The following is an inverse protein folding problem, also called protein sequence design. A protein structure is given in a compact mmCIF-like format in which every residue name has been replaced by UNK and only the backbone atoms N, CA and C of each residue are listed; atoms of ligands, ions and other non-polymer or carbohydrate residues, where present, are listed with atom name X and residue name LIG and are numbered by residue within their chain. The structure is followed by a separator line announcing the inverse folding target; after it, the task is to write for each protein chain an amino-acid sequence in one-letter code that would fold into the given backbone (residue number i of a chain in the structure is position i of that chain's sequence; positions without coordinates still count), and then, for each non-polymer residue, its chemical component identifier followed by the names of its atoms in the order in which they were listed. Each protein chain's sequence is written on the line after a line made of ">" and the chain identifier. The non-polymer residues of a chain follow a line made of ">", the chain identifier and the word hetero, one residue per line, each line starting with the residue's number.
data_IF_984451416633
#
_entry.id   IF_984451416633
#
_cell.length_a   1.000
_cell.length_b   1.000
_cell.length_c   1.000
_cell.angle_alpha   90.00
_cell.angle_beta   90.00
_cell.angle_gamma   90.00
#
_symmetry.space_group_name_H-M   'P 1'
#
loop_
_entity.id
_entity.type
_entity.pdbx_description
1 polymer ?
#
# COMPACT_ATOMS: atom_id res chain seq x y z
N UNK A 1 9.29 -31.72 -10.53
CA UNK A 1 9.42 -30.22 -10.79
C UNK A 1 10.55 -30.22 -9.51
N UNK A 2 11.95 -29.70 -10.04
CA UNK A 2 12.80 -29.33 -9.02
C UNK A 2 12.71 -28.21 -7.69
N UNK A 3 13.14 -29.14 -6.83
CA UNK A 3 12.92 -28.34 -5.55
C UNK A 3 13.91 -26.70 -5.30
N UNK A 4 14.76 -26.62 -6.50
CA UNK A 4 15.63 -25.57 -6.47
C UNK A 4 14.76 -24.58 -7.39
N UNK A 5 13.57 -24.84 -7.68
CA UNK A 5 12.81 -23.88 -8.61
C UNK A 5 11.96 -23.14 -7.75
N UNK A 6 10.99 -23.97 -6.77
CA UNK A 6 10.01 -24.34 -5.99
C UNK A 6 10.23 -23.34 -4.73
N UNK A 7 11.09 -22.80 -4.27
CA UNK A 7 11.60 -22.39 -2.93
C UNK A 7 11.61 -20.77 -3.97
N UNK A 8 11.90 -20.04 -4.60
CA UNK A 8 12.00 -18.61 -5.44
C UNK A 8 10.77 -18.92 -5.87
N UNK A 9 9.71 -19.88 -6.69
CA UNK A 9 8.37 -19.49 -6.92
C UNK A 9 7.72 -19.14 -5.31
N UNK A 10 7.88 -19.55 -4.38
CA UNK A 10 6.80 -19.60 -3.59
C UNK A 10 7.00 -18.19 -2.87
N UNK A 11 8.52 -17.78 -2.52
CA UNK A 11 8.71 -16.06 -2.18
C UNK A 11 7.97 -15.13 -3.03
N UNK A 12 8.02 -15.61 -4.42
CA UNK A 12 7.60 -14.85 -5.40
C UNK A 12 6.06 -14.39 -5.17
N UNK A 13 5.28 -15.83 -5.22
CA UNK A 13 3.96 -16.03 -4.90
C UNK A 13 3.33 -15.20 -3.73
N UNK A 14 4.12 -15.70 -3.04
CA UNK A 14 4.17 -14.97 -1.14
C UNK A 14 3.73 -13.44 -1.53
N UNK A 15 4.82 -12.33 -2.36
CA UNK A 15 4.49 -11.39 -2.23
C UNK A 15 3.48 -10.84 -3.49
N UNK A 16 3.20 -11.66 -4.15
CA UNK A 16 2.22 -11.26 -5.10
C UNK A 16 0.71 -11.58 -4.05
N UNK A 17 0.26 -12.14 -3.49
CA UNK A 17 -0.20 -12.67 -2.57
C UNK A 17 -0.55 -11.72 -2.22
N UNK A 18 0.38 -10.99 -1.28
CA UNK A 18 0.38 -10.65 -0.39
C UNK A 18 -0.10 -8.69 -1.05
N UNK A 19 -0.12 -8.31 -2.42
CA UNK A 19 -0.14 -7.17 -3.05
C UNK A 19 -1.91 -7.53 -3.38
N UNK A 20 -2.16 -8.64 -4.00
CA UNK A 20 -3.10 -9.17 -4.69
C UNK A 20 -4.30 -9.13 -3.79
N UNK A 21 -4.11 -9.91 -2.75
CA UNK A 21 -5.74 -10.37 -2.59
C UNK A 21 -6.04 -9.08 -1.80
N UNK A 22 -5.44 -8.07 -0.54
CA UNK A 22 -6.11 -6.94 -0.17
C UNK A 22 -6.86 -5.79 -1.31
N UNK A 23 -6.10 -6.08 -2.41
CA UNK A 23 -6.45 -5.05 -3.77
C UNK A 23 -7.71 -5.53 -4.40
N UNK A 24 -8.05 -6.98 -4.44
CA UNK A 24 -9.17 -7.96 -4.83
C UNK A 24 -10.06 -7.83 -3.92
N UNK A 25 -9.49 -7.64 -2.34
CA UNK A 25 -10.79 -7.68 -1.18
C UNK A 25 -11.41 -6.44 -1.34
N UNK A 26 -11.02 -5.43 -1.28
CA UNK A 26 -11.32 -4.06 -1.73
C UNK A 26 -12.02 -3.63 -2.80
N UNK A 27 -11.25 -4.34 -4.04
CA UNK A 27 -12.30 -4.08 -5.29
C UNK A 27 -13.73 -4.60 -5.19
N UNK A 28 -13.88 -5.85 -4.06
CA UNK A 28 -14.78 -6.61 -3.99
C UNK A 28 -15.93 -5.80 -3.09
N UNK A 29 -15.40 -5.27 -2.25
CA UNK A 29 -16.59 -4.30 -1.16
C UNK A 29 -16.91 -3.23 -1.79
N UNK A 30 -16.14 -2.55 -2.98
CA UNK A 30 -16.56 -1.45 -3.72
C UNK A 30 -17.95 -1.27 -4.27
N UNK A 31 -17.93 -2.91 -5.30
CA UNK A 31 -18.89 -3.80 -5.83
C UNK A 31 -19.82 -3.67 -5.61
N UNK A 32 -20.01 -4.72 -4.20
CA UNK A 32 -21.18 -5.38 -3.06
C UNK A 32 -21.45 -3.56 -2.33
N UNK A 33 -20.88 -2.56 -2.33
CA UNK A 33 -21.84 -1.55 -1.88
C UNK A 33 -22.06 -0.59 -2.94
N UNK A 34 -22.10 -0.66 -3.62
CA UNK A 34 -22.66 -0.40 -5.64
C UNK A 34 -23.90 -1.13 -5.88
N UNK A 35 -24.10 -2.15 -5.52
CA UNK A 35 -24.74 -3.09 -5.86
C UNK A 35 -26.16 -2.97 -5.29
N UNK A 36 -25.78 -2.81 -3.90
CA UNK A 36 -26.64 -2.57 -2.51
C UNK A 36 -27.68 -1.30 -2.54
N UNK A 37 -26.83 0.41 -3.23
CA UNK A 37 -27.14 1.49 -3.65
C UNK A 37 -28.11 1.23 -5.01
N UNK A 38 -27.84 0.35 -5.84
CA UNK A 38 -28.82 0.44 -7.17
C UNK A 38 -29.75 -0.33 -6.79
N UNK A 39 -29.76 -1.23 -5.95
CA UNK A 39 -30.88 -2.13 -5.51
C UNK A 39 -32.05 -1.30 -4.63
N UNK A 40 -31.17 -0.03 -3.86
CA UNK A 40 -32.21 0.91 -3.37
C UNK A 40 -32.85 2.13 -3.87
N UNK A 41 -32.25 2.27 -5.09
CA UNK A 41 -32.56 3.57 -5.84
C UNK A 41 -33.71 2.84 -6.82
N UNK A 42 -33.75 1.74 -7.59
CA UNK A 42 -34.93 0.91 -7.69
C UNK A 42 -36.50 0.73 -7.41
N UNK A 43 -35.92 0.37 -6.03
CA UNK A 43 -37.28 0.63 -5.21
C UNK A 43 -37.91 1.68 -4.82
N UNK A 44 -37.37 3.11 -5.29
CA UNK A 44 -37.78 3.98 -5.12
C UNK A 44 -37.50 4.76 -3.83
N UNK A 45 -36.68 4.56 -2.65
CA UNK A 45 -36.43 4.98 -1.33
C UNK A 45 -35.52 6.62 -2.16
N UNK A 46 -36.61 7.27 -1.53
CA UNK A 46 -35.03 8.71 -1.44
C UNK A 46 -34.30 8.88 -0.84
N UNK A 47 -32.87 8.54 -1.86
CA UNK A 47 -31.47 8.72 -0.81
C UNK A 47 -31.59 9.50 0.28
N UNK A 48 -31.54 9.14 1.31
CA UNK A 48 -31.15 10.85 2.53
C UNK A 48 -29.60 11.05 1.32
N UNK A 49 -29.93 12.69 2.17
CA UNK A 49 -29.06 13.24 1.48
C UNK A 49 -27.20 12.94 2.12
N UNK A 50 -27.53 12.16 3.35
CA UNK A 50 -26.23 11.64 4.02
C UNK A 50 -25.97 10.77 3.02
N UNK A 51 -26.22 10.14 2.59
CA UNK A 51 -25.68 8.93 1.30
C UNK A 51 -25.03 9.54 0.84
N UNK A 52 -25.92 10.33 -0.40
CA UNK A 52 -25.25 11.13 -1.36
C UNK A 52 -23.94 11.58 -0.91
N UNK A 53 -24.15 12.30 0.29
CA UNK A 53 -22.58 12.88 0.68
C UNK A 53 -21.73 11.88 0.86
N UNK A 54 -21.60 11.18 1.37
CA UNK A 54 -20.57 10.14 2.11
C UNK A 54 -20.05 9.36 0.86
N UNK A 55 -21.08 8.91 -0.30
CA UNK A 55 -20.94 8.52 -1.62
C UNK A 55 -19.91 9.48 -2.16
N UNK A 56 -20.33 10.47 -2.11
CA UNK A 56 -19.89 12.15 -2.92
C UNK A 56 -18.02 12.19 -2.24
N UNK A 57 -18.17 12.00 -0.87
CA UNK A 57 -16.49 11.39 -0.07
C UNK A 57 -16.03 10.37 -0.54
N UNK A 58 -16.62 9.76 -0.58
CA UNK A 58 -15.76 8.32 -0.86
C UNK A 58 -15.43 8.13 -2.45
N UNK A 59 -16.26 8.40 -2.89
CA UNK A 59 -15.48 8.77 -4.86
C UNK A 59 -14.58 10.20 -4.84
N UNK A 60 -14.81 10.86 -4.03
CA UNK A 60 -13.59 11.84 -4.14
C UNK A 60 -12.28 11.39 -3.61
N UNK A 61 -11.93 11.04 -4.93
CA UNK A 61 -9.72 10.29 -4.60
C UNK A 61 -9.64 11.57 -3.60
N UNK A 62 -9.00 10.65 -2.95
CA UNK A 62 -8.77 10.85 -0.92
C UNK A 62 -7.50 12.10 -1.29
N UNK A 63 -7.80 12.98 -1.06
CA UNK A 63 -6.95 14.36 -1.49
C UNK A 63 -5.81 14.05 -0.63
N UNK A 64 -4.54 14.53 -1.27
CA UNK A 64 -3.14 14.31 -1.04
C UNK A 64 -2.95 15.52 -0.37
N UNK A 65 -3.19 15.12 0.91
CA UNK A 65 -3.03 15.99 1.66
C UNK A 65 -1.23 15.63 2.37
N UNK A 66 -0.52 16.82 2.40
CA UNK A 66 0.67 16.24 2.52
C UNK A 66 0.81 15.83 3.87
N UNK A 67 0.36 15.90 4.86
CA UNK A 67 0.08 15.02 6.01
C UNK A 67 0.09 13.60 5.24
N UNK A 68 -0.43 13.15 4.89
CA UNK A 68 -1.06 11.69 4.29
C UNK A 68 0.45 11.11 3.42
N UNK A 69 1.00 12.12 3.06
CA UNK A 69 2.03 11.99 1.90
C UNK A 69 3.36 11.42 3.06
N UNK A 70 3.60 12.61 4.02
CA UNK A 70 4.80 12.74 5.25
C UNK A 70 4.57 11.21 5.87
N UNK A 71 3.52 10.77 6.76
CA UNK A 71 3.31 9.89 7.05
C UNK A 71 3.28 8.71 6.26
N UNK A 72 3.26 8.15 5.20
CA UNK A 72 3.81 7.39 4.16
C UNK A 72 5.11 7.31 3.84
N UNK A 73 5.77 8.59 3.79
CA UNK A 73 6.96 8.69 3.28
C UNK A 73 8.12 8.02 4.65
N UNK A 74 7.55 8.42 6.28
CA UNK A 74 7.77 8.32 7.22
C UNK A 74 8.32 6.68 7.60
N UNK A 75 7.08 6.04 7.37
CA UNK A 75 6.51 4.66 7.45
C UNK A 75 7.54 3.53 6.60
N UNK A 76 7.69 4.28 5.29
CA UNK A 76 8.35 3.70 4.14
C UNK A 76 9.73 3.47 4.19
N UNK A 77 10.36 4.64 5.00
CA UNK A 77 11.81 4.71 5.30
C UNK A 77 12.29 4.02 6.60
N UNK A 78 11.28 3.98 7.17
CA UNK A 78 11.55 3.47 8.51
C UNK A 78 11.74 1.86 8.19
N UNK A 79 10.82 1.23 7.39
CA UNK A 79 11.01 -0.42 6.75
C UNK A 79 11.95 -0.24 6.28
N UNK A 80 12.65 0.77 4.99
CA UNK A 80 13.72 0.83 4.72
C UNK A 80 14.74 0.22 5.41
N UNK A 81 15.25 1.43 6.58
CA UNK A 81 16.26 0.97 7.69
C UNK A 81 15.80 -0.41 8.72
N UNK A 82 14.75 -0.83 8.74
CA UNK A 82 14.16 -2.17 9.34
C UNK A 82 14.95 -3.25 8.43
N UNK A 83 14.69 -3.17 7.58
CA UNK A 83 15.18 -4.34 6.14
C UNK A 83 16.59 -4.15 6.16
N UNK A 84 17.38 -2.80 6.42
CA UNK A 84 18.73 -2.83 6.22
C UNK A 84 19.28 -3.29 7.01
N UNK A 85 19.01 -3.16 8.52
CA UNK A 85 19.25 -3.77 9.84
C UNK A 85 19.12 -4.90 10.08
N UNK A 86 17.95 -5.38 9.43
CA UNK A 86 17.66 -7.05 9.42
C UNK A 86 19.32 -7.56 8.31
N UNK A 87 19.56 -7.14 7.45
CA UNK A 87 20.67 -7.30 6.40
C UNK A 87 21.83 -7.04 7.41
N UNK A 88 22.24 -6.21 8.01
CA UNK A 88 23.02 -6.51 8.89
C UNK A 88 23.05 -7.41 9.91
N UNK A 89 22.31 -7.92 10.35
CA UNK A 89 21.99 -9.06 11.28
C UNK A 89 22.35 -10.65 10.90
N UNK A 90 21.87 -10.42 9.75
CA UNK A 90 22.28 -11.65 8.96
C UNK A 90 23.45 -11.55 8.39
N UNK A 91 23.95 -11.09 8.15
CA UNK A 91 25.57 -10.58 7.97
C UNK A 91 26.86 -11.25 8.84
N UNK A 92 25.73 -11.57 10.09
CA UNK A 92 26.62 -12.48 10.77
C UNK A 92 26.69 -13.46 10.77
N UNK A 93 25.76 -14.23 9.84
CA UNK A 93 25.55 -15.90 9.73
C UNK A 93 25.91 -15.73 8.56
N UNK A 94 26.16 -14.95 7.26
CA UNK A 94 26.45 -15.22 6.04
C UNK A 94 27.12 -13.68 5.68
N UNK A 95 28.47 -13.41 5.62
CA UNK A 95 28.51 -12.17 4.84
C UNK A 95 27.66 -11.56 3.58
N UNK A 96 27.63 -12.90 2.20
CA UNK A 96 27.25 -12.18 1.25
C UNK A 96 26.26 -11.58 1.42
N UNK A 97 25.05 -12.34 2.29
CA UNK A 97 23.89 -11.56 2.36
C UNK A 97 23.16 -10.49 2.25
N UNK A 98 24.41 -9.76 3.20
CA UNK A 98 23.64 -8.39 3.18
C UNK A 98 23.80 -7.50 2.51
N UNK A 99 24.63 -7.73 0.71
CA UNK A 99 24.51 -6.54 -0.38
C UNK A 99 22.56 -6.43 -0.80
N UNK A 100 22.22 -8.25 -1.00
CA UNK A 100 21.47 -8.27 -2.03
C UNK A 100 20.29 -7.53 -0.83
N UNK A 101 20.37 -8.04 0.62
CA UNK A 101 18.75 -7.56 1.13
C UNK A 101 18.85 -6.00 1.44
N UNK A 102 20.12 -5.16 2.07
CA UNK A 102 20.22 -3.85 2.01
C UNK A 102 19.58 -3.57 0.57
N UNK A 103 19.64 -3.89 -0.46
CA UNK A 103 19.87 -3.63 -1.86
C UNK A 103 17.79 -3.92 -2.12
N UNK A 104 17.35 -4.76 -1.53
CA UNK A 104 16.06 -4.54 -1.68
C UNK A 104 15.33 -3.47 -0.81
N UNK A 105 16.45 -3.52 0.14
CA UNK A 105 15.86 -2.09 1.57
C UNK A 105 16.17 -0.68 0.71
N UNK A 106 16.38 -0.33 -0.59
CA UNK A 106 16.51 0.75 -1.02
C UNK A 106 15.73 1.13 -1.72
N UNK A 107 14.68 0.18 -2.49
CA UNK A 107 13.09 0.47 -3.29
C UNK A 107 12.53 1.36 -1.94
N UNK A 108 12.18 0.48 -0.94
CA UNK A 108 11.27 1.34 0.21
C UNK A 108 12.04 2.77 0.98
N UNK A 109 13.26 2.55 0.56
CA UNK A 109 14.05 3.69 1.09
C UNK A 109 13.51 5.16 0.48
N UNK A 110 14.18 4.68 -1.11
CA UNK A 110 13.71 6.18 -2.12
C UNK A 110 12.09 6.15 -2.13
N UNK A 111 11.64 5.48 -2.32
CA UNK A 111 9.98 5.72 -1.96
C UNK A 111 9.14 6.52 -1.22
N UNK A 112 9.75 6.29 0.17
CA UNK A 112 9.99 6.87 1.54
C UNK A 112 10.04 8.37 1.45
N UNK A 113 11.73 8.28 0.87
CA UNK A 113 12.38 9.83 0.54
C UNK A 113 11.37 10.74 -0.08
N UNK A 114 10.77 9.77 -1.01
CA UNK A 114 10.10 10.59 -2.00
C UNK A 114 8.82 11.27 -1.99
N UNK A 115 7.59 10.37 -1.16
CA UNK A 115 7.00 11.01 -0.35
C UNK A 115 7.13 12.09 0.97
N UNK A 116 8.20 11.75 1.72
CA UNK A 116 8.98 12.73 2.80
C UNK A 116 8.46 14.38 1.72
N UNK A 117 9.71 14.79 0.22
CA UNK A 117 10.28 15.51 -0.45
C UNK A 117 8.98 15.52 -0.73
N UNK A 118 8.21 15.27 -1.59
CA UNK A 118 6.60 15.61 -1.73
C UNK A 118 6.06 16.55 -0.73
N UNK A 119 5.52 15.81 0.52
CA UNK A 119 5.12 16.61 1.65
C UNK A 119 5.61 18.17 1.75
N UNK A 120 6.91 18.29 1.22
CA UNK A 120 7.43 19.28 1.94
C UNK A 120 6.80 20.35 0.75
N UNK A 121 6.64 19.88 -0.56
CA UNK A 121 5.85 20.73 -1.76
C UNK A 121 4.85 20.83 -1.40
N UNK A 122 3.88 20.07 -1.25
CA UNK A 122 2.73 19.81 -1.45
C UNK A 122 1.70 20.71 0.18
N UNK A 123 2.30 21.39 0.58
CA UNK A 123 2.00 22.11 1.87
C UNK A 123 1.11 23.11 1.54
N UNK A 124 0.37 23.05 0.60
CA UNK A 124 -0.11 24.54 0.41
C UNK A 124 -1.30 24.40 -0.46
N UNK A 125 -1.98 23.45 0.31
CA UNK A 125 -3.71 23.21 -0.63
C UNK A 125 -3.94 22.80 0.81
N UNK A 126 -3.94 23.09 1.93
CA UNK A 126 -5.20 22.58 3.11
C UNK A 126 -6.15 23.95 2.65
#
# INVERSE_FOLDING_TARGET
>A
MNPGILIPLGFFAMIAGIVLVPTWLKSRERREMQATLRASIEKGQALPPEVIEAISKDNAKPVQTAHRDLRAGVILLSVAIGIALLGYAVSFAEIDAFYPIAGGAAIPGMIGLAFIILSFFNKNKG
#
